data_IF_778435886020
#
_entry.id   IF_778435886020
#
_cell.length_a   1.000
_cell.length_b   1.000
_cell.length_c   1.000
_cell.angle_alpha   90.00
_cell.angle_beta   90.00
_cell.angle_gamma   90.00
#
_symmetry.space_group_name_H-M   'P 1'
#
loop_
_entity.id
_entity.type
_entity.pdbx_description
1 polymer ?
#
# COMPACT_ATOMS: atom_id res chain seq x y z
N UNK A 1 -21.35 -5.33 2.37
CA UNK A 1 -22.42 -6.09 3.51
C UNK A 1 -21.36 -6.57 4.02
N UNK A 2 -20.12 -6.64 4.80
CA UNK A 2 -19.61 -7.88 5.42
C UNK A 2 -18.63 -8.56 4.73
N UNK A 3 -18.74 -8.50 3.67
CA UNK A 3 -18.12 -9.90 2.99
C UNK A 3 -19.07 -10.41 1.99
N UNK A 4 -20.09 -10.45 2.22
CA UNK A 4 -21.41 -11.55 1.72
C UNK A 4 -21.49 -11.09 0.14
N UNK A 5 -20.91 -9.72 -0.50
CA UNK A 5 -20.57 -9.58 -1.82
C UNK A 5 -19.28 -9.11 -2.26
N UNK A 6 -18.87 -9.23 -3.03
CA UNK A 6 -17.61 -8.64 -3.94
C UNK A 6 -17.92 -7.68 -5.13
N UNK A 7 -17.50 -6.92 -5.72
CA UNK A 7 -17.62 -6.64 -6.36
C UNK A 7 -15.70 -6.19 -6.98
N UNK A 8 -15.15 -6.77 -8.08
CA UNK A 8 -13.90 -6.38 -8.66
C UNK A 8 -13.75 -4.45 -8.70
N UNK A 9 -12.78 -4.21 -8.25
CA UNK A 9 -12.20 -2.65 -8.67
C UNK A 9 -11.11 -2.68 -9.28
N UNK A 10 -11.01 -1.98 -10.07
CA UNK A 10 -9.69 -1.71 -11.07
C UNK A 10 -9.27 -0.27 -10.16
N UNK A 11 -7.78 -0.51 -10.26
CA UNK A 11 -7.04 0.84 -9.62
C UNK A 11 -5.74 1.11 -10.58
N UNK A 12 -6.93 2.12 -11.78
CA UNK A 12 -5.79 2.95 -12.82
C UNK A 12 -4.79 3.31 -12.29
N UNK A 13 -4.13 3.81 -11.42
CA UNK A 13 -2.41 3.94 -10.52
C UNK A 13 -1.83 2.97 -10.51
N UNK A 14 -2.54 1.73 -10.59
CA UNK A 14 -1.58 0.31 -10.42
C UNK A 14 -1.44 -0.30 -11.92
N UNK A 15 -2.10 -0.02 -12.81
CA UNK A 15 -2.59 -0.12 -14.47
C UNK A 15 -1.16 0.38 -15.30
N UNK A 16 -0.07 -0.67 -15.26
CA UNK A 16 0.88 -0.59 -15.73
C UNK A 16 0.93 -1.58 -17.03
N UNK A 17 1.39 -1.76 -18.08
CA UNK A 17 1.08 -3.19 -18.86
C UNK A 17 2.23 -3.57 -19.26
N UNK A 18 3.13 -2.89 -18.65
CA UNK A 18 4.76 -4.20 -18.57
C UNK A 18 4.66 -4.83 -17.30
N UNK A 19 3.83 -4.55 -16.01
CA UNK A 19 3.79 -5.18 -14.84
C UNK A 19 2.98 -5.70 -14.33
N UNK A 20 2.91 -7.11 -13.95
CA UNK A 20 1.46 -7.77 -13.18
C UNK A 20 1.89 -7.68 -11.60
N UNK A 21 1.43 -6.70 -10.96
CA UNK A 21 1.55 -6.98 -9.45
C UNK A 21 0.51 -7.80 -8.83
N UNK A 22 1.22 -8.45 -7.91
CA UNK A 22 0.79 -9.13 -6.63
C UNK A 22 1.05 -8.32 -5.54
N UNK A 23 -0.46 -7.85 -5.08
CA UNK A 23 -0.64 -6.94 -3.61
C UNK A 23 -0.74 -8.23 -2.58
N UNK A 24 0.07 -7.92 -1.59
CA UNK A 24 0.82 -8.67 -0.63
C UNK A 24 0.46 -8.54 0.46
N UNK A 25 -0.22 -7.13 1.15
CA UNK A 25 -1.08 -6.89 2.36
C UNK A 25 -2.07 -5.47 1.81
N UNK A 26 -2.87 -5.14 2.79
CA UNK A 26 -3.52 -4.57 2.79
C UNK A 26 -3.83 -4.11 4.37
N UNK A 27 -3.72 -2.80 4.66
CA UNK A 27 -4.85 -2.51 6.41
C UNK A 27 -4.99 -0.71 5.62
N UNK A 28 -6.10 -0.73 6.72
CA UNK A 28 -7.03 0.19 6.58
C UNK A 28 -6.86 0.87 8.26
N UNK A 29 -7.05 2.15 8.39
CA UNK A 29 -7.05 3.01 9.94
C UNK A 29 -8.31 4.09 9.51
N UNK A 30 -9.78 3.93 10.15
CA UNK A 30 -11.21 4.44 9.59
C UNK A 30 -11.19 4.71 7.68
N UNK A 31 -10.59 5.53 7.62
CA UNK A 31 -10.97 5.66 5.73
C UNK A 31 -9.88 5.63 4.95
N UNK A 32 -9.00 6.05 5.55
CA UNK A 32 -7.27 5.61 5.31
C UNK A 32 -6.77 4.39 5.35
N UNK A 33 -6.21 4.16 3.70
CA UNK A 33 -5.96 2.52 3.59
C UNK A 33 -4.37 2.75 2.76
N UNK A 34 -3.99 1.41 3.10
CA UNK A 34 -2.55 1.08 2.01
C UNK A 34 -2.67 0.17 2.08
N UNK A 35 -2.05 -0.41 0.69
CA UNK A 35 -1.57 -1.12 -0.54
C UNK A 35 0.12 -1.40 -0.58
N UNK A 36 0.44 -2.98 -0.28
CA UNK A 36 2.22 -2.69 -0.90
C UNK A 36 2.10 -4.30 -1.70
N UNK A 37 3.00 -4.34 -2.49
CA UNK A 37 2.80 -5.34 -3.40
C UNK A 37 4.68 -5.68 -4.11
N UNK A 38 4.27 -6.92 -4.85
CA UNK A 38 5.42 -6.92 -6.03
C UNK A 38 5.08 -6.49 -7.17
N UNK A 39 5.77 -6.57 -8.12
CA UNK A 39 7.06 -5.62 -7.75
C UNK A 39 6.56 -4.46 -7.39
N UNK A 40 7.62 -3.84 -6.51
CA UNK A 40 7.45 -3.00 -5.33
C UNK A 40 6.49 -1.80 -5.78
N UNK A 41 5.25 -1.91 -5.37
CA UNK A 41 3.96 -0.85 -5.78
C UNK A 41 3.94 -0.38 -3.68
N UNK A 42 3.59 0.94 -3.84
CA UNK A 42 2.74 0.96 -2.37
C UNK A 42 1.56 2.09 -3.24
N UNK A 43 0.66 1.85 -2.37
CA UNK A 43 -0.90 2.46 -2.39
C UNK A 43 -1.35 3.00 -1.70
N UNK A 44 -1.80 4.41 -1.90
CA UNK A 44 -2.99 4.56 -0.48
C UNK A 44 -4.07 5.25 -0.70
N UNK A 45 -5.25 5.22 0.35
CA UNK A 45 -5.97 5.93 -0.32
C UNK A 45 -7.03 6.71 1.18
N UNK A 46 -7.58 8.04 0.63
CA UNK A 46 -8.08 8.66 2.24
C UNK A 46 -9.36 8.86 2.25
N UNK A 47 -10.17 7.71 1.63
CA UNK A 47 -11.39 7.38 1.59
C UNK A 47 -11.89 6.09 0.76
N UNK A 48 -11.74 5.76 1.59
CA UNK A 48 -11.94 4.12 1.87
C UNK A 48 -11.67 3.21 0.39
N UNK A 49 -11.24 3.65 0.12
CA UNK A 49 -10.94 2.73 -1.00
C UNK A 49 -11.49 3.23 -3.01
N UNK A 50 -12.14 4.56 -2.13
CA UNK A 50 -12.88 5.26 -3.80
C UNK A 50 -11.92 5.14 -4.90
N UNK A 51 -11.09 5.90 -4.10
CA UNK A 51 -9.55 6.74 -5.19
C UNK A 51 -8.47 5.90 -4.69
N UNK A 52 -7.64 5.80 -5.50
CA UNK A 52 -6.04 5.18 -4.92
C UNK A 52 -4.92 6.02 -5.70
N UNK A 53 -3.99 6.03 -5.26
CA UNK A 53 -2.73 6.91 -5.33
C UNK A 53 -1.68 6.15 -5.17
N UNK A 54 -0.79 5.71 -6.42
CA UNK A 54 0.79 5.66 -6.18
C UNK A 54 1.61 6.64 -5.75
N UNK A 55 2.05 5.82 -4.34
CA UNK A 55 3.05 7.14 -3.50
C UNK A 55 4.35 6.45 -4.16
N UNK A 56 5.41 6.67 -4.63
CA UNK A 56 6.73 6.82 -5.46
C UNK A 56 7.69 6.06 -4.14
N UNK A 57 8.65 5.04 -4.14
CA UNK A 57 9.29 4.18 -3.63
C UNK A 57 10.84 4.60 -3.57
N UNK A 58 11.76 4.64 -2.46
CA UNK A 58 13.02 4.93 -2.98
C UNK A 58 13.54 3.64 -3.72
N UNK A 59 14.17 3.68 -4.65
CA UNK A 59 15.02 2.55 -5.58
C UNK A 59 15.98 2.01 -4.27
N UNK A 60 16.77 2.53 -3.26
CA UNK A 60 17.30 2.36 -2.24
C UNK A 60 16.49 1.44 -1.23
N UNK A 61 15.70 0.96 -1.36
CA UNK A 61 14.55 0.20 -0.50
C UNK A 61 14.99 -1.24 -0.22
N UNK A 62 15.70 -1.69 0.29
CA UNK A 62 15.91 -3.14 0.75
C UNK A 62 15.03 -3.91 0.79
N UNK A 63 15.40 -5.12 -0.13
CA UNK A 63 14.17 -6.08 -0.37
C UNK A 63 12.77 -5.77 -0.55
N UNK A 64 11.64 -6.70 -0.97
CA UNK A 64 10.38 -6.33 -1.12
C UNK A 64 9.55 -6.49 0.30
N UNK A 65 8.53 -5.44 0.02
CA UNK A 65 7.34 -5.27 1.14
C UNK A 65 6.75 -6.33 1.19
N UNK A 66 6.49 -7.05 2.22
CA UNK A 66 5.97 -8.15 2.17
C UNK A 66 4.27 -8.00 3.83
N UNK A 67 4.63 -6.58 4.53
CA UNK A 67 3.89 -6.16 5.62
C UNK A 67 3.57 -4.54 5.76
N UNK A 68 2.03 -4.26 5.43
CA UNK A 68 1.70 -2.70 5.74
C UNK A 68 0.95 -3.02 7.21
N UNK A 69 1.46 -1.62 8.00
CA UNK A 69 0.01 -1.81 9.18
C UNK A 69 -0.33 -0.06 9.47
N UNK A 70 -1.31 0.07 8.99
CA UNK A 70 -2.42 1.93 9.38
C UNK A 70 -1.74 1.83 10.59
N UNK A 71 -1.41 3.26 10.95
CA UNK A 71 -0.89 3.39 12.56
C UNK A 71 -1.62 4.47 13.40
N UNK A 72 -1.89 5.34 12.36
CA UNK A 72 -2.54 6.86 13.01
C UNK A 72 -2.73 7.50 11.24
N UNK A 73 -3.18 8.77 11.68
CA UNK A 73 -3.32 9.94 10.44
C UNK A 73 -2.46 9.51 9.63
N UNK A 74 -2.01 9.54 8.63
CA UNK A 74 -1.12 9.54 7.46
C UNK A 74 0.20 8.75 7.75
N UNK A 75 -0.38 7.69 8.89
CA UNK A 75 1.19 7.30 9.11
C UNK A 75 0.63 5.65 9.06
N UNK A 76 2.23 4.95 8.81
CA UNK A 76 1.91 3.52 8.52
C UNK A 76 3.08 2.76 8.72
N UNK A 77 3.39 1.73 9.19
CA UNK A 77 4.28 1.16 9.79
C UNK A 77 4.67 0.00 8.17
N UNK A 78 5.96 -0.05 7.54
CA UNK A 78 6.21 -1.29 6.92
C UNK A 78 7.22 -2.41 7.06
N UNK A 79 7.09 -3.59 6.44
CA UNK A 79 8.66 -4.46 7.08
C UNK A 79 9.01 -5.01 5.86
N UNK A 80 9.73 -5.31 5.10
CA UNK A 80 10.15 -6.10 4.02
C UNK A 80 10.85 -7.19 4.77
N UNK A 81 11.53 -8.10 3.27
CA UNK A 81 11.27 -9.89 3.44
C UNK A 81 12.41 -9.93 4.08
N UNK A 82 14.02 -8.82 4.08
CA UNK A 82 14.78 -8.57 4.30
C UNK A 82 15.13 -8.57 5.81
N UNK A 83 13.72 -7.93 6.64
CA UNK A 83 14.03 -7.51 7.97
C UNK A 83 13.74 -6.49 8.55
N UNK A 84 13.81 -5.42 7.09
CA UNK A 84 13.37 -3.82 7.53
C UNK A 84 12.51 -3.76 8.05
N UNK A 85 12.35 -2.82 8.95
CA UNK A 85 10.97 -1.85 9.47
C UNK A 85 11.31 -0.10 9.52
N UNK A 86 9.96 0.60 8.53
CA UNK A 86 10.08 1.41 7.93
C UNK A 86 8.86 2.47 8.59
N UNK A 87 8.73 3.53 9.26
CA UNK A 87 7.89 4.05 9.75
C UNK A 87 7.76 5.85 8.41
N UNK A 88 6.70 5.59 8.26
CA UNK A 88 6.05 6.80 7.63
C UNK A 88 5.03 7.42 9.09
N UNK A 89 5.31 8.72 8.95
CA UNK A 89 4.21 10.08 9.37
C UNK A 89 4.00 10.71 8.60
N UNK A 90 3.47 10.58 6.61
CA UNK A 90 3.46 11.72 6.03
C UNK A 90 3.13 10.99 4.76
N UNK A 91 2.35 10.43 5.01
CA UNK A 91 1.71 9.53 3.88
C UNK A 91 2.67 8.57 2.81
N UNK A 92 3.84 8.22 3.62
CA UNK A 92 4.85 7.56 2.94
C UNK A 92 5.85 8.01 1.98
N UNK A 93 5.81 9.51 1.42
CA UNK A 93 6.69 10.59 1.25
C UNK A 93 8.18 10.45 1.57
N UNK A 94 8.04 10.27 3.23
CA UNK A 94 9.25 9.63 4.04
C UNK A 94 8.87 8.44 4.70
N UNK A 95 10.00 7.38 4.97
CA UNK A 95 9.97 6.03 5.84
C UNK A 95 10.89 6.34 6.81
#
# INVERSE_FOLDING_TARGET
>A
DGGNTWAPRSIPSAEDEDFNYRFNSISFKGKEGWIVGKPAILLYTPDAGESWERIPLSAELPGDMVYIKATNEKSAEMVTDEGAIYVTSNRGYNW
#
